data_IF_496112766601
#
_entry.id   IF_496112766601
#
_cell.length_a   1.000
_cell.length_b   1.000
_cell.length_c   1.000
_cell.angle_alpha   90.00
_cell.angle_beta   90.00
_cell.angle_gamma   90.00
#
_symmetry.space_group_name_H-M   'P 1'
#
loop_
_entity.id
_entity.type
_entity.pdbx_description
1 polymer ?
#
# COMPACT_ATOMS: atom_id res chain seq x y z
N UNK A 1 6.82 13.93 -9.92
CA UNK A 1 7.27 13.89 -8.55
C UNK A 1 7.90 12.70 -7.93
N UNK A 2 7.15 11.75 -7.26
CA UNK A 2 6.85 10.51 -6.79
C UNK A 2 8.47 9.24 -8.33
N UNK A 3 7.81 9.52 -9.40
CA UNK A 3 8.83 8.65 -9.91
C UNK A 3 10.67 9.56 -10.07
N UNK A 4 10.25 10.52 -10.31
CA UNK A 4 11.73 11.88 -10.20
C UNK A 4 12.36 10.52 -8.58
N UNK A 5 11.52 10.99 -7.79
CA UNK A 5 12.24 11.04 -6.16
C UNK A 5 12.45 9.39 -5.87
N UNK A 6 11.89 8.57 -6.64
CA UNK A 6 12.31 6.90 -6.40
C UNK A 6 13.44 6.77 -7.23
N UNK A 7 13.66 7.22 -8.71
CA UNK A 7 15.09 7.51 -9.26
C UNK A 7 16.00 7.89 -8.31
N UNK A 8 15.81 8.60 -7.51
CA UNK A 8 17.48 9.31 -6.10
C UNK A 8 17.54 8.16 -5.32
N UNK A 9 16.30 8.12 -4.32
CA UNK A 9 16.29 7.59 -3.29
C UNK A 9 16.84 6.23 -3.24
N UNK A 10 17.68 5.77 -2.20
CA UNK A 10 18.21 4.75 -2.58
C UNK A 10 18.36 3.21 -0.99
N UNK A 11 17.70 4.48 0.03
CA UNK A 11 17.12 3.23 1.21
C UNK A 11 15.84 2.62 0.80
N UNK A 12 15.73 0.96 0.97
CA UNK A 12 14.21 0.48 0.57
C UNK A 12 13.31 1.18 1.68
N UNK A 13 13.35 1.52 3.15
CA UNK A 13 12.69 1.84 3.90
C UNK A 13 12.22 3.07 3.48
N UNK A 14 12.88 4.64 2.92
CA UNK A 14 12.49 5.73 2.73
C UNK A 14 12.01 5.44 1.04
N UNK A 15 12.24 4.52 0.20
CA UNK A 15 11.41 4.65 -0.50
C UNK A 15 10.00 3.79 -0.96
N UNK A 16 10.11 3.62 -0.09
CA UNK A 16 8.57 2.82 0.48
C UNK A 16 7.52 3.91 1.21
N UNK A 17 8.66 4.74 2.15
CA UNK A 17 8.38 5.69 3.24
C UNK A 17 7.28 6.94 1.90
N UNK A 18 8.57 6.82 0.55
CA UNK A 18 8.55 8.09 -0.22
C UNK A 18 7.09 7.91 -1.53
N UNK A 19 6.70 6.49 -1.23
CA UNK A 19 6.33 5.98 -2.31
C UNK A 19 4.62 6.08 -1.41
N UNK A 20 4.43 5.75 -0.22
CA UNK A 20 3.40 5.56 0.78
C UNK A 20 2.78 6.97 0.63
N UNK A 21 3.54 8.38 1.18
CA UNK A 21 3.18 9.72 0.94
C UNK A 21 2.58 10.15 -0.52
N UNK A 22 3.16 9.81 -1.43
CA UNK A 22 2.98 10.07 -3.14
C UNK A 22 2.25 9.45 -3.53
N UNK A 23 2.20 8.01 -3.52
CA UNK A 23 1.31 7.49 -4.29
C UNK A 23 -0.10 7.60 -4.52
N UNK A 24 -0.41 8.26 -5.79
CA UNK A 24 -2.40 8.17 -6.05
C UNK A 24 -3.12 7.41 -4.98
N UNK A 25 -4.07 7.37 -4.69
CA UNK A 25 -5.20 6.61 -3.89
C UNK A 25 -5.61 5.64 -5.06
N UNK A 26 -6.23 4.44 -4.70
CA UNK A 26 -6.47 4.02 -5.26
C UNK A 26 -7.95 4.02 -6.22
N UNK A 27 -8.54 5.04 -5.21
CA UNK A 27 -10.23 5.53 -6.05
C UNK A 27 -10.03 6.84 -5.62
N UNK A 28 -10.84 7.63 -6.77
CA UNK A 28 -10.64 8.94 -6.37
C UNK A 28 -12.72 9.15 -6.21
N UNK A 29 -13.59 8.48 -6.93
CA UNK A 29 -14.60 8.38 -6.64
C UNK A 29 -15.32 8.03 -5.65
N UNK A 30 -15.44 7.77 -4.79
CA UNK A 30 -16.43 7.06 -3.68
C UNK A 30 -17.64 8.25 -3.09
N UNK A 31 -18.05 7.06 -2.25
CA UNK A 31 -18.96 7.36 -1.15
C UNK A 31 -19.00 8.02 0.17
N UNK A 32 -17.92 7.52 0.75
CA UNK A 32 -17.30 8.22 1.84
C UNK A 32 -15.84 9.09 1.55
N UNK A 33 -16.21 9.72 2.51
CA UNK A 33 -14.75 10.45 2.65
C UNK A 33 -13.50 10.44 2.65
N UNK A 34 -12.97 10.47 1.59
CA UNK A 34 -11.66 10.47 1.39
C UNK A 34 -10.62 11.44 1.70
N UNK A 35 -9.57 11.58 2.09
CA UNK A 35 -8.61 12.34 2.39
C UNK A 35 -7.38 11.40 2.66
N UNK A 36 -6.44 12.98 2.17
CA UNK A 36 -5.19 12.56 1.97
C UNK A 36 -4.06 13.00 3.47
N UNK A 37 -3.72 12.19 4.21
CA UNK A 37 -3.41 12.57 5.15
C UNK A 37 -2.46 13.70 5.82
N UNK A 38 -1.53 13.94 4.17
CA UNK A 38 -0.49 15.09 4.95
C UNK A 38 -1.58 16.55 4.12
N UNK A 39 -2.87 16.28 4.25
CA UNK A 39 -3.77 17.67 3.17
C UNK A 39 -3.50 18.91 3.45
N UNK A 40 -3.51 19.21 5.11
CA UNK A 40 -3.19 20.48 5.58
C UNK A 40 -1.82 20.75 5.58
N UNK A 41 -0.69 19.68 6.02
CA UNK A 41 0.30 19.88 5.80
C UNK A 41 1.16 20.86 4.63
N UNK A 42 1.69 21.75 5.16
CA UNK A 42 3.03 22.68 4.17
C UNK A 42 2.88 21.70 2.84
N UNK A 43 4.03 20.73 2.99
CA UNK A 43 4.38 19.92 2.42
C UNK A 43 3.62 19.28 1.23
N UNK A 44 2.04 19.87 0.72
CA UNK A 44 1.26 19.29 0.29
C UNK A 44 1.45 20.60 -0.57
N UNK A 45 1.49 21.85 -0.01
CA UNK A 45 1.53 23.17 -0.64
C UNK A 45 2.71 23.57 -1.10
N UNK A 46 4.32 22.88 -0.66
CA UNK A 46 5.98 23.31 -1.28
C UNK A 46 6.32 21.95 -1.14
N UNK A 47 5.94 21.20 -1.45
CA UNK A 47 6.22 19.99 -1.97
C UNK A 47 7.52 19.45 -2.45
N UNK A 48 8.43 20.35 -2.67
CA UNK A 48 9.98 20.73 -2.55
C UNK A 48 10.34 20.13 -1.22
N UNK A 49 9.82 20.56 -0.12
CA UNK A 49 10.34 20.75 1.45
C UNK A 49 10.03 19.10 1.67
N UNK A 50 8.98 18.32 1.46
CA UNK A 50 9.23 17.06 1.53
C UNK A 50 9.90 16.21 1.10
N UNK A 51 10.36 16.45 -0.24
CA UNK A 51 11.42 15.84 -1.16
C UNK A 51 13.03 16.11 -0.49
N UNK A 52 12.91 17.27 -0.15
CA UNK A 52 13.96 17.43 0.55
C UNK A 52 14.31 16.69 2.28
N UNK A 53 13.28 16.40 3.07
CA UNK A 53 12.82 15.90 3.72
C UNK A 53 13.69 14.58 3.72
N UNK A 54 12.71 13.85 2.65
CA UNK A 54 12.81 12.72 1.88
C UNK A 54 14.06 12.30 1.65
N UNK A 55 14.84 13.06 0.76
CA UNK A 55 16.46 12.62 0.30
C UNK A 55 17.18 13.40 1.97
N UNK A 56 17.14 13.71 3.26
CA UNK A 56 17.63 13.76 4.05
C UNK A 56 17.11 12.27 4.90
N UNK A 57 16.24 11.85 5.15
CA UNK A 57 16.08 10.50 5.72
C UNK A 57 16.99 9.42 4.40
N UNK A 58 17.00 9.37 3.44
CA UNK A 58 17.87 8.91 2.64
C UNK A 58 18.93 8.45 2.96
N UNK A 59 19.66 10.00 3.05
CA UNK A 59 21.11 10.60 3.38
C UNK A 59 21.98 9.33 5.08
N UNK A 60 20.72 9.79 6.18
CA UNK A 60 20.71 9.22 7.27
C UNK A 60 19.66 8.62 7.62
N UNK A 61 19.23 7.20 7.32
CA UNK A 61 17.95 6.14 7.62
C UNK A 61 17.93 6.00 8.98
N UNK A 62 18.55 5.94 10.12
CA UNK A 62 18.82 5.91 11.18
C UNK A 62 17.26 6.10 12.15
N UNK A 63 16.72 6.87 11.71
CA UNK A 63 15.29 7.79 12.40
C UNK A 63 14.62 6.75 11.81
N UNK A 64 14.51 6.87 10.54
CA UNK A 64 12.81 5.86 10.19
C UNK A 64 13.54 3.74 10.21
N UNK A 65 15.08 3.75 10.33
CA UNK A 65 15.15 2.19 11.02
C UNK A 65 14.67 2.10 12.22
N UNK A 66 14.96 3.04 13.35
CA UNK A 66 14.82 2.84 14.88
C UNK A 66 12.91 2.83 14.70
N UNK A 67 13.23 3.95 14.22
CA UNK A 67 11.44 4.09 14.32
C UNK A 67 10.61 2.61 13.79
N UNK A 68 10.68 2.26 12.88
CA UNK A 68 9.88 0.50 12.48
C UNK A 68 11.30 -0.37 13.57
N UNK A 69 12.36 -0.10 13.67
CA UNK A 69 12.77 -1.57 14.95
C UNK A 69 11.62 -1.38 16.09
N UNK A 70 11.36 -0.21 16.53
CA UNK A 70 10.63 0.07 18.36
C UNK A 70 9.50 -0.75 18.15
N UNK A 71 8.66 -1.52 17.10
CA UNK A 71 7.07 -1.69 17.05
C UNK A 71 7.00 -2.56 15.77
N UNK A 72 8.32 -3.92 15.98
CA UNK A 72 8.55 -4.61 14.50
C UNK A 72 7.35 -5.25 14.17
N UNK A 73 6.84 -5.12 12.91
CA UNK A 73 5.55 -5.36 12.45
C UNK A 73 5.86 -6.95 11.01
N UNK A 74 4.79 -7.65 11.06
CA UNK A 74 5.10 -8.79 9.91
C UNK A 74 4.35 -8.64 8.95
N UNK A 75 3.11 -7.67 9.09
CA UNK A 75 1.72 -7.54 8.23
C UNK A 75 1.99 -6.32 6.99
N UNK A 76 1.93 -5.80 5.94
CA UNK A 76 2.43 -5.17 5.01
C UNK A 76 1.22 -3.78 5.43
N UNK A 77 -0.24 -4.19 5.79
CA UNK A 77 -0.96 -2.96 6.45
C UNK A 77 0.08 -1.93 7.76
N UNK A 78 0.05 -3.11 8.42
CA UNK A 78 0.49 -2.72 9.51
C UNK A 78 1.90 -1.76 9.78
N UNK A 79 2.74 -2.38 8.78
CA UNK A 79 4.26 -1.38 7.84
C UNK A 79 3.56 0.25 7.63
N UNK A 80 2.92 -0.33 6.27
CA UNK A 80 2.48 0.96 5.86
C UNK A 80 1.85 1.76 6.80
N UNK A 81 0.79 1.76 8.00
CA UNK A 81 0.68 2.64 9.06
C UNK A 81 1.75 3.12 9.61
N UNK A 82 2.70 2.42 10.03
CA UNK A 82 3.79 2.67 10.52
C UNK A 82 4.49 4.23 9.96
N UNK A 83 4.84 3.73 8.36
CA UNK A 83 4.94 4.64 7.72
C UNK A 83 4.38 5.94 7.82
N UNK A 84 3.52 5.88 7.56
CA UNK A 84 2.40 7.27 8.11
C UNK A 84 2.60 7.38 9.10
N UNK A 85 2.67 7.08 10.17
CA UNK A 85 2.54 7.42 11.69
C UNK A 85 3.66 8.35 11.41
N UNK A 86 4.94 7.95 11.09
CA UNK A 86 6.81 8.36 11.43
C UNK A 86 6.40 9.70 10.87
N UNK A 87 6.06 9.66 8.80
CA UNK A 87 6.13 10.90 8.26
C UNK A 87 4.82 12.02 8.99
N UNK A 88 4.00 12.20 10.01
CA UNK A 88 3.37 12.63 10.10
C UNK A 88 3.49 13.19 11.19
N UNK A 89 4.17 12.07 12.42
CA UNK A 89 4.90 12.96 12.93
C UNK A 89 6.16 13.85 12.86
N UNK A 90 6.92 14.26 11.75
CA UNK A 90 7.61 15.03 11.19
C UNK A 90 6.92 16.28 10.05
N UNK A 91 5.77 16.15 9.71
CA UNK A 91 5.24 17.05 9.26
C UNK A 91 4.32 18.38 9.75
N UNK A 92 5.05 19.31 9.19
CA UNK A 92 4.66 20.56 9.32
C UNK A 92 2.98 20.53 9.29
N UNK A 93 2.50 21.59 10.30
CA UNK A 93 1.10 22.02 10.66
C UNK A 93 0.01 20.54 10.87
N UNK A 94 0.64 19.57 11.36
CA UNK A 94 -0.04 18.13 11.51
C UNK A 94 0.42 17.76 12.91
N UNK A 95 -0.22 17.83 13.71
CA UNK A 95 -0.44 16.92 15.28
C UNK A 95 -0.88 15.56 14.87
N UNK A 96 -0.19 14.70 15.24
CA UNK A 96 -0.86 12.97 15.55
C UNK A 96 -1.44 13.41 17.19
N UNK A 97 -2.36 13.04 17.40
CA UNK A 97 -3.33 12.79 18.97
C UNK A 97 -2.75 11.29 19.23
N UNK A 98 -2.98 10.49 18.52
CA UNK A 98 -2.98 9.42 18.52
C UNK A 98 -3.12 8.32 17.30
N UNK A 99 -2.45 7.04 17.67
CA UNK A 99 -2.40 6.08 16.48
C UNK A 99 -2.75 4.74 17.57
N UNK A 100 -3.38 4.04 16.53
CA UNK A 100 -4.20 2.65 17.21
C UNK A 100 -5.09 2.54 18.16
N UNK A 101 -5.62 3.85 18.46
CA UNK A 101 -6.70 3.72 19.81
C UNK A 101 -7.71 2.73 19.55
N UNK A 102 -7.72 1.67 20.67
CA UNK A 102 -8.65 0.73 20.87
C UNK A 102 -9.79 1.04 21.83
N UNK A 103 -11.19 1.24 20.97
CA UNK A 103 -12.35 1.47 21.39
C UNK A 103 -12.79 0.50 22.38
N UNK A 104 -13.41 0.10 23.27
CA UNK A 104 -13.71 -0.49 24.15
C UNK A 104 -15.07 -0.49 24.44
N UNK A 105 -15.91 -1.71 25.00
CA UNK A 105 -16.88 -1.69 25.93
C UNK A 105 -17.22 -2.49 26.46
N UNK A 106 -17.51 -3.22 27.87
CA UNK A 106 -17.79 -3.63 28.77
C UNK A 106 -16.40 -4.80 28.71
N UNK A 107 -15.46 -4.23 28.57
CA UNK A 107 -13.44 -4.91 28.65
C UNK A 107 -13.59 -5.43 27.14
N UNK A 108 -14.70 -5.55 26.12
CA UNK A 108 -14.21 -5.85 24.80
C UNK A 108 -13.83 -4.79 23.50
N UNK A 109 -13.09 -5.17 22.60
CA UNK A 109 -12.45 -4.17 22.03
C UNK A 109 -13.50 -4.31 20.47
N UNK A 110 -14.37 -2.99 20.46
CA UNK A 110 -15.27 -3.01 19.59
C UNK A 110 -14.41 -2.90 18.11
N UNK A 111 -13.57 -1.99 18.31
CA UNK A 111 -12.78 -1.56 16.67
C UNK A 111 -11.24 -1.11 17.56
N UNK A 112 -11.06 -0.25 16.46
CA UNK A 112 -9.10 0.80 16.75
C UNK A 112 -9.67 1.70 15.59
N UNK A 113 -9.35 2.68 16.31
CA UNK A 113 -9.37 4.38 15.32
C UNK A 113 -7.62 4.03 14.83
N UNK A 114 -7.58 3.68 13.51
CA UNK A 114 -6.12 4.11 13.53
C UNK A 114 -5.38 4.88 13.16
N UNK A 115 -6.03 6.35 12.98
CA UNK A 115 -4.80 7.56 13.58
C UNK A 115 -5.90 9.20 13.61
N UNK A 116 -5.85 9.83 14.68
CA UNK A 116 -6.30 10.77 15.24
C UNK A 116 -5.42 11.53 14.92
N UNK A 117 -5.62 12.97 14.34
CA UNK A 117 -5.13 13.91 13.35
C UNK A 117 -5.41 15.65 14.04
N UNK A 118 -4.81 16.51 14.38
CA UNK A 118 -5.29 17.88 14.44
C UNK A 118 -4.31 18.64 13.37
N UNK A 119 -5.10 19.55 12.49
CA UNK A 119 -4.79 20.69 11.47
C UNK A 119 -5.16 21.48 11.75
N UNK A 120 -5.22 22.07 10.76
CA UNK A 120 -6.12 23.92 10.28
C UNK A 120 -7.20 23.56 9.88
N UNK A 121 -7.80 22.38 9.93
CA UNK A 121 -8.91 21.95 9.04
C UNK A 121 -9.63 21.61 10.05
N UNK A 122 -9.29 20.78 11.43
CA UNK A 122 -9.73 20.89 12.31
C UNK A 122 -9.25 19.48 13.13
N UNK A 123 -9.98 18.21 13.56
CA UNK A 123 -10.15 16.84 14.32
C UNK A 123 -10.53 16.07 13.56
N UNK A 124 -9.19 15.11 13.35
CA UNK A 124 -9.46 13.96 12.08
C UNK A 124 -9.56 12.51 12.38
N UNK A 125 -10.49 11.83 12.38
CA UNK A 125 -10.46 10.35 12.80
C UNK A 125 -10.14 9.92 10.98
N UNK A 126 -8.69 9.01 11.14
CA UNK A 126 -8.29 8.54 9.73
C UNK A 126 -8.08 7.38 9.51
N UNK A 127 -8.82 6.61 8.49
CA UNK A 127 -8.68 4.34 8.46
C UNK A 127 -7.68 4.73 7.41
N UNK A 128 -6.34 4.08 7.43
CA UNK A 128 -5.09 3.65 6.81
C UNK A 128 -5.51 2.29 6.05
N UNK A 129 -5.51 2.19 4.94
CA UNK A 129 -4.88 1.07 4.52
C UNK A 129 -4.63 0.76 3.13
N UNK A 130 -3.53 -0.14 3.05
CA UNK A 130 -2.91 -0.83 1.78
C UNK A 130 -3.59 -1.99 1.01
N UNK A 131 -3.82 -1.74 -0.41
CA UNK A 131 -4.47 -3.47 -0.35
C UNK A 131 -4.07 -3.25 -2.15
N UNK A 132 -4.06 -4.97 -2.72
CA UNK A 132 -3.93 -5.02 -4.19
C UNK A 132 -4.60 -6.42 -3.86
N UNK A 133 -5.81 -5.51 -5.48
CA UNK A 133 -6.80 -6.31 -6.00
C UNK A 133 -6.36 -6.63 -7.36
N UNK A 134 -7.11 -8.19 -7.63
CA UNK A 134 -6.60 -8.67 -8.39
C UNK A 134 -8.33 -8.44 -9.24
N UNK A 135 -8.16 -8.06 -10.72
CA UNK A 135 -9.43 -7.83 -11.26
C UNK A 135 -9.87 -9.07 -12.14
N UNK A 136 -11.09 -9.59 -11.99
CA UNK A 136 -11.41 -10.45 -13.03
C UNK A 136 -11.80 -9.87 -13.98
N UNK A 137 -13.28 -10.27 -14.58
CA UNK A 137 -13.80 -10.02 -16.21
C UNK A 137 -14.72 -8.84 -15.80
N UNK A 138 -14.96 -8.46 -14.59
CA UNK A 138 -15.98 -7.10 -14.00
C UNK A 138 -15.34 -5.76 -13.80
N UNK A 139 -16.13 -4.63 -13.72
CA UNK A 139 -16.02 -3.38 -13.31
C UNK A 139 -16.39 -3.03 -11.81
N UNK A 140 -17.39 -4.04 -11.23
CA UNK A 140 -17.70 -3.81 -9.68
C UNK A 140 -16.97 -4.29 -8.80
N UNK A 141 -16.80 -3.13 -7.90
CA UNK A 141 -16.28 -3.71 -6.74
C UNK A 141 -15.61 -5.09 -6.57
N UNK A 142 -17.13 -6.03 -6.18
CA UNK A 142 -17.26 -7.35 -5.51
C UNK A 142 -16.08 -8.32 -6.86
N UNK A 143 -15.62 -7.37 -8.30
CA UNK A 143 -14.90 -8.07 -9.31
C UNK A 143 -13.35 -8.33 -9.35
N UNK A 144 -13.33 -7.58 -7.98
CA UNK A 144 -11.77 -6.77 -7.84
C UNK A 144 -11.39 -7.96 -6.27
N UNK A 145 -10.79 -9.12 -6.47
CA UNK A 145 -9.75 -9.66 -5.29
C UNK A 145 -8.74 -9.44 -4.52
N UNK A 146 -8.45 -9.50 -3.77
CA UNK A 146 -7.25 -9.89 -2.80
C UNK A 146 -6.32 -11.35 -3.31
N UNK A 147 -5.24 -10.78 -3.49
CA UNK A 147 -4.36 -12.21 -3.79
C UNK A 147 -4.49 -13.21 -3.13
N UNK A 148 -5.44 -14.00 -1.94
CA UNK A 148 -5.35 -14.43 -1.21
C UNK A 148 -7.36 -15.31 -1.15
N UNK A 149 -7.90 -14.53 -2.48
CA UNK A 149 -9.51 -14.46 -2.80
C UNK A 149 -10.01 -14.31 -1.77
N UNK A 150 -10.01 -14.02 -0.17
CA UNK A 150 -10.91 -13.61 0.99
C UNK A 150 -11.23 -12.76 1.47
N UNK A 151 -10.26 -11.16 0.69
CA UNK A 151 -10.37 -9.70 0.54
C UNK A 151 -11.38 -9.37 -0.93
N UNK A 152 -11.74 -8.69 -0.80
CA UNK A 152 -12.48 -8.13 -2.00
C UNK A 152 -12.84 -6.82 -1.53
N UNK A 153 -12.68 -5.70 -2.87
CA UNK A 153 -12.89 -4.49 -2.97
C UNK A 153 -13.96 -4.18 -2.44
N UNK A 154 -15.67 -4.56 -2.50
CA UNK A 154 -16.60 -4.12 -2.38
C UNK A 154 -16.74 -4.71 -0.64
N UNK A 155 -16.12 -5.76 -0.43
CA UNK A 155 -16.27 -5.59 1.35
C UNK A 155 -15.74 -4.91 2.42
N UNK A 156 -14.46 -4.37 1.57
CA UNK A 156 -13.46 -3.21 2.07
C UNK A 156 -14.45 -1.87 2.59
N UNK A 157 -14.40 -1.70 1.35
CA UNK A 157 -15.50 -0.59 1.20
C UNK A 157 -17.00 -0.74 2.19
N UNK A 158 -17.68 -2.05 2.11
CA UNK A 158 -18.74 -1.86 3.10
C UNK A 158 -18.26 -1.81 4.73
N UNK A 159 -17.04 -2.95 4.56
CA UNK A 159 -16.98 -2.33 5.78
C UNK A 159 -16.32 -0.86 6.77
N UNK A 160 -16.03 -0.26 6.00
CA UNK A 160 -14.89 1.27 6.19
C UNK A 160 -16.34 1.92 6.22
N UNK A 161 -17.51 2.20 5.56
CA UNK A 161 -18.65 2.38 5.81
C UNK A 161 -19.59 2.10 7.36
N UNK A 162 -19.37 0.92 7.21
CA UNK A 162 -20.20 0.26 8.51
C UNK A 162 -19.70 0.39 9.72
N UNK A 163 -18.72 0.32 9.72
CA UNK A 163 -17.60 -0.36 11.14
C UNK A 163 -16.90 0.77 11.63
N UNK A 164 -15.67 0.59 10.24
CA UNK A 164 -14.62 1.99 10.57
C UNK A 164 -14.81 3.13 10.56
N UNK A 165 -15.37 3.55 9.65
CA UNK A 165 -15.31 5.50 10.16
C UNK A 165 -16.43 5.75 10.90
N UNK A 166 -17.55 4.75 11.04
CA UNK A 166 -18.63 5.04 11.58
C UNK A 166 -17.88 5.44 13.36
N UNK A 167 -16.94 4.56 14.08
CA UNK A 167 -16.01 4.41 14.94
C UNK A 167 -16.06 5.83 15.94
N UNK A 168 -15.47 6.57 15.75
CA UNK A 168 -15.39 8.14 16.47
C UNK A 168 -16.31 9.04 16.98
N UNK A 169 -17.38 8.40 16.33
CA UNK A 169 -18.77 9.21 16.43
C UNK A 169 -19.90 8.17 17.55
N UNK A 170 -19.40 6.99 17.69
CA UNK A 170 -20.20 5.96 18.41
C UNK A 170 -20.06 6.29 20.13
N UNK A 171 -21.48 6.39 20.83
CA UNK A 171 -21.27 6.84 22.43
C UNK A 171 -20.07 6.31 22.72
N UNK A 172 -19.37 4.78 22.49
CA UNK A 172 -18.29 4.10 23.06
C UNK A 172 -16.84 4.66 23.16
N UNK A 173 -16.69 5.48 21.96
CA UNK A 173 -15.56 6.20 21.38
C UNK A 173 -15.64 7.81 22.76
N UNK A 174 -17.06 8.54 22.89
CA UNK A 174 -16.43 9.54 23.67
C UNK A 174 -15.71 9.77 24.45
N UNK A 175 -16.22 8.62 25.74
CA UNK A 175 -15.02 9.03 26.81
C UNK A 175 -13.43 8.75 26.04
N UNK A 176 -12.86 7.98 25.41
CA UNK A 176 -11.46 8.10 24.89
C UNK A 176 -10.82 9.52 23.68
N UNK A 177 -12.11 9.80 23.36
CA UNK A 177 -11.93 11.08 22.73
C UNK A 177 -11.67 12.64 23.71
N UNK A 178 -12.45 11.91 24.82
CA UNK A 178 -13.06 13.05 25.46
C UNK A 178 -11.79 13.39 26.36
N UNK A 179 -10.89 12.50 26.91
CA UNK A 179 -9.76 12.46 27.33
C UNK A 179 -8.32 12.75 26.19
N UNK A 180 -8.71 12.86 25.50
CA UNK A 180 -7.57 13.44 24.08
C UNK A 180 -7.79 14.68 23.62
N UNK A 181 -8.90 15.50 24.49
CA UNK A 181 -9.29 17.01 24.02
C UNK A 181 -9.61 16.82 22.36
N UNK A 182 -10.73 15.80 22.07
CA UNK A 182 -11.12 15.59 20.31
C UNK A 182 -12.85 15.32 20.71
N UNK A 183 -13.33 17.24 20.03
CA UNK A 183 -15.04 16.98 20.43
C UNK A 183 -15.75 17.02 19.35
N UNK A 184 -14.95 16.99 17.97
CA UNK A 184 -15.64 16.60 16.67
C UNK A 184 -14.69 16.40 15.83
N UNK A 185 -14.52 15.37 16.21
CA UNK A 185 -13.82 14.05 14.97
C UNK A 185 -14.41 14.14 13.87
N UNK A 186 -13.62 13.94 11.94
CA UNK A 186 -14.20 14.24 11.01
C UNK A 186 -13.56 13.05 10.88
N UNK A 187 -14.58 11.59 9.85
CA UNK A 187 -14.26 10.64 9.56
C UNK A 187 -13.40 10.80 8.28
N UNK A 188 -12.61 10.05 7.97
CA UNK A 188 -12.35 9.89 6.27
C UNK A 188 -11.56 8.28 6.13
N UNK A 189 -10.60 8.20 4.87
CA UNK A 189 -10.05 7.30 4.63
C UNK A 189 -9.64 7.79 3.44
N UNK A 190 -7.70 6.39 3.80
CA UNK A 190 -7.20 6.74 2.75
C UNK A 190 -6.81 5.34 2.70
N UNK A 191 -6.94 4.98 1.16
CA UNK A 191 -6.83 3.70 0.50
C UNK A 191 -5.49 3.67 -0.88
N UNK A 192 -4.41 3.24 -0.24
CA UNK A 192 -3.58 3.58 -1.17
C UNK A 192 -3.09 2.03 -2.09
N UNK A 193 -2.39 1.45 -2.65
CA UNK A 193 -2.18 0.16 -3.56
C UNK A 193 -1.95 0.03 -4.96
N UNK A 194 -2.45 -0.93 -5.31
CA UNK A 194 -2.35 -1.31 -6.35
C UNK A 194 -3.58 -2.00 -7.01
N UNK A 195 -3.69 -1.98 -8.18
CA UNK A 195 -4.91 -2.59 -9.33
C UNK A 195 -4.12 -3.54 -10.19
N UNK A 196 -4.21 -4.79 -10.39
CA UNK A 196 -3.81 -5.84 -11.17
C UNK A 196 -4.90 -6.64 -11.94
N UNK A 197 -4.24 -6.38 -13.00
CA UNK A 197 -5.13 -6.85 -14.79
C UNK A 197 -4.94 -8.15 -14.69
N UNK A 198 -5.77 -8.70 -15.19
CA UNK A 198 -5.41 -10.10 -16.30
C UNK A 198 -4.22 -10.15 -17.63
N UNK A 199 -3.29 -10.87 -17.53
CA UNK A 199 -2.90 -11.31 -18.39
C UNK A 199 -3.38 -12.60 -19.02
N UNK A 200 -3.61 -12.91 -20.50
CA UNK A 200 -3.58 -11.88 -21.59
C UNK A 200 -4.91 -10.82 -21.89
N UNK A 201 -6.04 -11.19 -21.37
CA UNK A 201 -6.82 -10.44 -21.90
C UNK A 201 -7.09 -8.59 -21.00
N UNK A 202 -7.66 -7.78 -21.34
CA UNK A 202 -7.58 -6.32 -21.08
C UNK A 202 -8.94 -6.41 -20.30
N UNK A 203 -9.16 -5.73 -19.08
CA UNK A 203 -10.22 -5.31 -18.14
C UNK A 203 -10.22 -3.87 -18.02
N UNK A 204 -10.95 -3.25 -18.03
CA UNK A 204 -11.03 -2.29 -17.19
C UNK A 204 -11.41 -2.40 -16.05
N UNK A 205 -10.91 -0.93 -15.51
CA UNK A 205 -10.88 -0.63 -14.05
C UNK A 205 -11.91 -0.72 -13.35
N UNK A 206 -12.32 -0.82 -12.15
CA UNK A 206 -13.17 -0.82 -11.50
C UNK A 206 -13.71 0.72 -11.65
N UNK A 207 -15.06 0.69 -11.20
CA UNK A 207 -15.71 1.63 -11.25
C UNK A 207 -15.33 1.99 -9.75
N UNK A 208 -14.77 3.82 -10.41
CA UNK A 208 -14.35 5.20 -9.05
C UNK A 208 -12.84 4.64 -9.19
N UNK A 209 -12.19 4.09 -9.74
CA UNK A 209 -10.57 4.01 -10.03
C UNK A 209 -10.10 5.41 -10.26
N UNK A 210 -9.04 5.78 -9.66
CA UNK A 210 -8.47 7.05 -9.71
C UNK A 210 -7.71 6.62 -11.30
N UNK A 211 -7.50 7.37 -11.91
CA UNK A 211 -7.36 7.38 -13.52
C UNK A 211 -5.44 6.79 -13.24
N UNK A 212 -4.79 7.72 -12.45
CA UNK A 212 -3.13 7.46 -11.82
C UNK A 212 -3.05 6.29 -11.19
N UNK A 213 -3.88 5.10 -10.73
CA UNK A 213 -3.78 4.86 -9.76
C UNK A 213 -2.43 3.52 -10.03
N UNK A 214 -1.65 2.90 -8.97
CA UNK A 214 -0.95 2.26 -9.66
C UNK A 214 -0.93 0.48 -9.92
N UNK A 215 -0.39 0.44 -11.17
CA UNK A 215 -1.45 -0.82 -11.76
C UNK A 215 0.56 -1.89 -12.13
N UNK A 216 -0.57 -3.17 -11.74
CA UNK A 216 0.42 -4.37 -12.73
C UNK A 216 -0.27 -5.12 -13.09
N UNK A 217 0.17 -6.89 -13.69
CA UNK A 217 -0.34 -7.96 -14.01
C UNK A 217 -0.89 -8.74 -13.12
N UNK A 218 -1.50 -10.05 -13.72
CA UNK A 218 -2.01 -10.93 -12.81
C UNK A 218 -2.20 -12.14 -13.89
N UNK A 219 -1.73 -13.39 -13.38
CA UNK A 219 -1.33 -14.71 -14.25
C UNK A 219 -1.84 -15.72 -13.37
N UNK A 220 -2.25 -16.56 -14.13
CA UNK A 220 -1.85 -18.08 -13.53
C UNK A 220 -0.85 -18.48 -13.68
N UNK A 221 -0.28 -20.21 -12.90
CA UNK A 221 0.96 -20.10 -13.11
C UNK A 221 1.14 -21.38 -14.43
N UNK A 222 0.13 -21.79 -14.84
CA UNK A 222 0.02 -22.28 -16.09
C UNK A 222 0.22 -21.28 -17.11
N UNK A 223 0.42 -20.18 -17.10
CA UNK A 223 0.59 -19.14 -18.53
C UNK A 223 1.90 -18.39 -17.79
N UNK A 224 2.38 -19.14 -16.98
CA UNK A 224 3.66 -18.04 -16.74
C UNK A 224 4.78 -18.24 -18.24
N UNK A 225 4.61 -19.59 -18.92
CA UNK A 225 6.25 -20.06 -19.82
C UNK A 225 5.53 -18.86 -20.94
N UNK A 226 4.24 -19.10 -21.38
CA UNK A 226 3.66 -17.84 -22.35
C UNK A 226 3.90 -16.18 -21.89
N UNK A 227 3.80 -16.24 -20.80
CA UNK A 227 3.74 -14.71 -20.63
C UNK A 227 5.39 -14.15 -20.67
N UNK A 228 6.03 -15.27 -20.00
CA UNK A 228 7.47 -15.10 -20.20
C UNK A 228 8.41 -14.59 -21.05
N UNK A 229 7.93 -15.54 -22.63
CA UNK A 229 8.23 -14.94 -23.63
C UNK A 229 7.85 -14.42 -24.53
N UNK A 230 6.99 -13.53 -23.94
CA UNK A 230 6.66 -12.00 -24.17
C UNK A 230 8.07 -11.00 -24.25
N UNK A 231 8.88 -11.12 -23.37
CA UNK A 231 9.97 -10.65 -22.82
C UNK A 231 11.35 -11.25 -22.77
N UNK A 232 11.77 -11.98 -23.66
CA UNK A 232 13.11 -12.79 -23.40
C UNK A 232 14.30 -11.88 -23.17
N UNK A 233 14.60 -12.73 -22.36
CA UNK A 233 15.82 -12.44 -21.96
C UNK A 233 15.81 -11.32 -20.40
N UNK A 234 14.23 -10.91 -20.55
CA UNK A 234 14.20 -10.37 -19.27
C UNK A 234 14.58 -10.99 -17.73
N UNK A 235 14.69 -10.32 -16.60
CA UNK A 235 15.21 -10.52 -15.58
C UNK A 235 13.90 -10.24 -14.76
N UNK A 236 13.44 -11.55 -13.73
CA UNK A 236 12.14 -11.75 -13.50
C UNK A 236 12.88 -12.21 -11.55
N UNK A 237 12.42 -11.42 -10.55
CA UNK A 237 12.58 -11.92 -9.55
C UNK A 237 11.08 -12.14 -8.40
N UNK A 238 10.55 -12.98 -7.74
CA UNK A 238 10.28 -12.65 -6.40
C UNK A 238 10.53 -11.50 -5.71
N UNK A 239 9.14 -10.82 -5.12
CA UNK A 239 9.31 -9.89 -3.92
C UNK A 239 9.14 -10.64 -2.66
N UNK A 240 9.93 -10.62 -1.14
CA UNK A 240 8.97 -10.55 -0.43
C UNK A 240 7.86 -9.55 -0.24
N UNK A 241 7.01 -10.05 0.87
CA UNK A 241 5.80 -9.40 1.19
C UNK A 241 5.98 -8.08 1.50
N UNK A 242 6.86 -7.72 2.61
CA UNK A 242 7.24 -6.41 3.05
C UNK A 242 7.82 -5.39 2.21
N UNK A 243 8.25 -5.48 0.84
CA UNK A 243 8.96 -5.38 -0.24
C UNK A 243 7.86 -4.87 -1.46
N UNK A 244 6.26 -4.93 -0.88
CA UNK A 244 5.51 -4.98 -2.21
C UNK A 244 4.75 -3.34 -2.16
N UNK A 245 5.55 -2.09 -1.64
CA UNK A 245 4.86 -0.89 -1.43
C UNK A 245 5.53 -0.22 -2.67
N UNK A 246 6.82 0.41 -2.51
CA UNK A 246 7.44 1.36 -3.71
C UNK A 246 8.01 -0.03 -4.77
N UNK A 247 8.01 0.41 -6.65
CA UNK A 247 9.08 -0.08 -7.13
C UNK A 247 10.37 -0.74 -6.40
N UNK A 248 10.96 -1.60 -7.20
CA UNK A 248 11.73 -2.85 -6.44
C UNK A 248 13.24 -1.81 -7.18
N UNK A 249 14.33 -2.08 -6.31
CA UNK A 249 15.88 -1.27 -6.48
C UNK A 249 16.22 -2.39 -6.15
N UNK A 250 17.21 -3.00 -6.88
CA UNK A 250 18.07 -3.68 -6.67
C UNK A 250 19.19 -3.67 -6.97
N UNK A 251 20.68 -4.45 -6.43
CA UNK A 251 21.76 -4.15 -6.80
C UNK A 251 22.18 -5.13 -7.40
N UNK A 252 23.25 -5.27 -8.10
CA UNK A 252 23.81 -6.38 -9.37
C UNK A 252 23.79 -7.35 -8.80
N UNK A 253 24.17 -7.69 -7.58
CA UNK A 253 24.40 -9.02 -6.78
C UNK A 253 23.41 -9.23 -6.65
N UNK A 254 21.80 -8.88 -6.29
CA UNK A 254 21.01 -9.42 -5.76
C UNK A 254 20.04 -9.78 -7.03
N UNK A 255 20.41 -9.50 -8.33
CA UNK A 255 19.59 -10.05 -9.36
C UNK A 255 19.36 -11.46 -9.61
N UNK A 256 18.33 -12.21 -9.68
CA UNK A 256 18.33 -13.31 -10.16
C UNK A 256 18.58 -13.69 -11.43
N UNK A 257 19.41 -14.62 -11.70
CA UNK A 257 19.35 -15.17 -12.66
C UNK A 257 18.24 -16.25 -13.36
N UNK A 258 18.32 -16.46 -14.80
CA UNK A 258 17.29 -17.44 -14.94
C UNK A 258 16.90 -18.54 -14.89
N UNK A 259 17.94 -19.13 -14.53
CA UNK A 259 18.20 -20.47 -13.45
C UNK A 259 17.49 -20.85 -12.29
N UNK A 260 18.10 -19.81 -11.41
CA UNK A 260 17.35 -18.83 -9.78
C UNK A 260 16.04 -18.88 -10.31
N UNK A 261 15.15 -18.10 -11.02
CA UNK A 261 14.19 -18.36 -11.54
C UNK A 261 13.34 -19.62 -11.62
N UNK A 262 13.79 -20.53 -12.65
CA UNK A 262 13.38 -22.11 -12.91
C UNK A 262 13.42 -22.41 -11.55
N UNK A 263 14.09 -22.37 -10.81
CA UNK A 263 14.31 -23.68 -9.96
C UNK A 263 13.26 -22.87 -8.89
N UNK A 264 13.42 -21.67 -8.80
CA UNK A 264 12.27 -21.54 -7.71
C UNK A 264 10.76 -21.79 -8.07
N UNK A 265 11.05 -21.36 -9.39
CA UNK A 265 8.92 -21.51 -10.34
C UNK A 265 8.77 -23.06 -9.63
N UNK A 266 10.02 -24.16 -9.87
CA UNK A 266 9.92 -25.85 -9.77
C UNK A 266 9.15 -25.60 -8.49
N UNK A 267 10.02 -24.79 -7.14
CA UNK A 267 9.39 -25.16 -5.88
C UNK A 267 8.24 -24.56 -5.27
N UNK A 268 7.40 -23.62 -6.25
CA UNK A 268 5.74 -23.84 -6.06
C UNK A 268 4.72 -24.93 -5.90
N UNK A 269 3.90 -25.28 -5.26
CA UNK A 269 2.95 -26.05 -5.18
C UNK A 269 1.44 -25.64 -5.94
N UNK A 270 0.91 -26.51 -6.48
CA UNK A 270 -0.55 -26.22 -7.23
C UNK A 270 -1.11 -24.96 -6.18
N UNK A 271 -1.14 -25.41 -5.08
CA UNK A 271 -2.08 -24.67 -4.11
C UNK A 271 -1.17 -23.29 -3.45
N UNK A 272 -0.02 -23.00 -3.99
CA UNK A 272 0.93 -21.94 -3.28
C UNK A 272 0.06 -21.01 -3.25
N UNK A 273 0.28 -19.79 -2.12
CA UNK A 273 -0.23 -18.99 -2.19
C UNK A 273 0.58 -17.30 -3.45
N UNK A 274 -0.48 -16.99 -3.66
CA UNK A 274 -0.08 -15.89 -4.86
C UNK A 274 1.44 -15.10 -4.81
N UNK A 275 1.91 -14.98 -5.37
CA UNK A 275 3.51 -14.48 -5.52
C UNK A 275 3.96 -13.04 -6.21
N UNK A 276 4.29 -12.11 -5.70
CA UNK A 276 4.41 -10.59 -6.52
C UNK A 276 5.87 -10.88 -7.28
N UNK A 277 6.44 -11.03 -8.63
CA UNK A 277 7.31 -10.97 -9.12
C UNK A 277 7.24 -9.59 -9.45
N UNK A 278 8.66 -9.35 -10.05
CA UNK A 278 8.97 -7.99 -10.65
C UNK A 278 10.13 -8.40 -12.05
N UNK A 279 9.78 -7.40 -12.74
CA UNK A 279 10.49 -7.20 -13.83
C UNK A 279 11.86 -6.06 -13.82
N UNK A 280 12.69 -6.38 -13.97
CA UNK A 280 14.22 -5.67 -13.57
C UNK A 280 14.55 -5.37 -14.70
N UNK A 281 15.19 -3.86 -14.99
CA UNK A 281 15.66 -3.35 -16.72
C UNK A 281 17.10 -3.02 -15.41
N UNK A 282 18.33 -3.07 -15.97
CA UNK A 282 19.15 -2.03 -15.64
C UNK A 282 19.07 -0.98 -16.60
N UNK A 283 19.67 0.44 -15.17
CA UNK A 283 19.47 1.27 -15.93
C UNK A 283 21.21 2.00 -16.08
N UNK A 284 20.92 3.03 -16.86
CA UNK A 284 22.23 3.51 -17.46
C UNK A 284 23.21 3.70 -15.62
N UNK A 285 23.12 3.87 -15.26
CA UNK A 285 23.92 3.77 -13.85
C UNK A 285 24.29 2.13 -12.86
N UNK A 286 23.84 1.56 -13.93
CA UNK A 286 23.72 -0.05 -13.42
C UNK A 286 23.01 -0.48 -12.10
N UNK A 287 22.19 0.34 -11.92
CA UNK A 287 21.00 0.05 -10.81
C UNK A 287 20.03 -1.25 -11.95
N UNK A 288 19.46 -1.88 -10.97
CA UNK A 288 18.20 -2.87 -11.33
C UNK A 288 17.05 -2.27 -10.73
N UNK A 289 16.43 -1.42 -11.96
CA UNK A 289 14.70 -0.86 -11.29
C UNK A 289 13.47 -1.87 -11.86
N UNK A 290 12.47 -1.85 -11.21
CA UNK A 290 11.38 -2.55 -11.62
C UNK A 290 10.57 -1.88 -12.56
N UNK A 291 10.33 -2.47 -13.71
CA UNK A 291 9.69 -1.68 -14.57
C UNK A 291 8.39 -2.16 -15.33
N UNK A 292 8.38 -3.76 -14.35
CA UNK A 292 6.92 -4.12 -14.29
C UNK A 292 6.91 -4.85 -12.77
N UNK A 293 5.17 -5.25 -12.61
CA UNK A 293 4.97 -6.34 -11.35
C UNK A 293 3.87 -7.28 -12.11
N UNK A 294 3.92 -8.26 -11.38
CA UNK A 294 3.34 -9.17 -12.04
C UNK A 294 2.63 -9.80 -10.50
N UNK A 295 1.39 -10.06 -10.17
CA UNK A 295 0.50 -11.37 -9.48
C UNK A 295 0.98 -12.93 -10.31
N UNK A 296 1.50 -13.87 -9.75
CA UNK A 296 1.76 -15.26 -9.95
C UNK A 296 0.87 -15.79 -9.35
N UNK A 297 -0.72 -16.49 -9.64
CA UNK A 297 -1.64 -16.81 -8.49
C UNK A 297 -1.88 -18.62 -8.96
N UNK A 298 -2.21 -19.28 -8.13
CA UNK A 298 -2.23 -20.64 -8.48
C UNK A 298 -3.19 -20.72 -9.28
N UNK A 299 -3.51 -22.01 -10.12
CA UNK A 299 -4.35 -22.57 -10.71
C UNK A 299 -5.92 -22.46 -10.82
N UNK A 300 -6.02 -22.10 -9.49
CA UNK A 300 -7.33 -22.74 -9.10
C UNK A 300 -8.02 -21.02 -8.61
N UNK A 301 -7.15 -19.99 -8.97
CA UNK A 301 -7.34 -18.75 -8.37
C UNK A 301 -8.47 -17.97 -9.24
N UNK A 302 -9.53 -17.43 -8.81
CA UNK A 302 -10.01 -17.31 -7.57
C UNK A 302 -10.70 -18.50 -6.72
N UNK A 303 -10.40 -19.11 -5.71
CA UNK A 303 -10.65 -20.19 -4.92
C UNK A 303 -12.31 -19.65 -4.77
N UNK A 304 -13.13 -20.75 -5.26
CA UNK A 304 -14.63 -21.16 -4.82
C UNK A 304 -14.67 -20.57 -3.50
N UNK A 305 -15.49 -20.03 -3.10
CA UNK A 305 -15.63 -19.58 -1.51
C UNK A 305 -17.23 -20.64 -1.59
#
# INVERSE_FOLDING_TARGET
MLHELLLRLRTPAVRDLAWTLLSPPMLGETTQVQRHPLQASCWTRQPQQLADWLAQQDSDASAVHAWLASKPVRRLGLYYERLWQFALHAAPDVEVVAANLPIRQNGQTLGELDLLLRDDEGEHHLELAVKFYLGTDGREAADWLGPGSHDRLDLKLSHLAQHQLPLSSRREARGALHDLQLDETRSAFWLGGYLFYPWPHYSSSPHGATPEHCRGRWLHQRNWSDFASTSPGAHWQPLPRLAWLAPALINAGGVWSDEMLQQWLNTLRPEAQAQLLVRLDEDRAGDWREVERVFLVNDQWPAQS
#
